data_IF_340161381892
#
_entry.id   IF_340161381892
#
_cell.length_a   1.000
_cell.length_b   1.000
_cell.length_c   1.000
_cell.angle_alpha   90.00
_cell.angle_beta   90.00
_cell.angle_gamma   90.00
#
_symmetry.space_group_name_H-M   'P 1'
#
loop_
_entity.id
_entity.type
_entity.pdbx_description
1 polymer ?
#
# COMPACT_ATOMS: atom_id res chain seq x y z
N UNK A 1 -38.75 -9.21 -51.18
CA UNK A 1 -39.19 -8.05 -51.45
C UNK A 1 -39.04 -7.44 -52.36
N UNK A 2 -40.11 -6.65 -53.80
CA UNK A 2 -39.23 -6.28 -54.71
C UNK A 2 -40.84 -5.32 -54.94
N UNK A 3 -40.39 -4.25 -56.09
CA UNK A 3 -41.95 -3.60 -56.15
C UNK A 3 -42.58 -4.10 -57.52
N UNK A 4 -43.92 -3.65 -57.57
CA UNK A 4 -44.74 -4.37 -58.42
C UNK A 4 -44.43 -4.65 -59.76
N UNK A 5 -44.73 -5.63 -60.97
CA UNK A 5 -43.67 -5.54 -61.51
C UNK A 5 -44.93 -5.05 -62.96
N UNK A 6 -44.85 -3.72 -62.68
CA UNK A 6 -45.20 -2.84 -63.74
C UNK A 6 -44.51 -2.00 -64.46
N UNK A 7 -44.66 -1.44 -65.05
CA UNK A 7 -43.84 -0.31 -66.43
C UNK A 7 -43.16 0.75 -65.07
N UNK A 8 -44.29 1.57 -64.78
CA UNK A 8 -43.34 2.31 -63.49
C UNK A 8 -43.68 1.44 -62.02
N UNK A 9 -43.35 0.62 -61.98
CA UNK A 9 -43.38 -0.04 -60.61
C UNK A 9 -44.53 0.08 -59.25
N UNK A 10 -45.41 1.04 -60.00
CA UNK A 10 -46.54 1.43 -59.30
C UNK A 10 -48.16 0.28 -59.91
N UNK A 11 -48.86 0.08 -58.07
CA UNK A 11 -50.24 -0.63 -58.63
C UNK A 11 -51.28 0.48 -59.26
N UNK A 12 -51.66 -0.28 -60.01
CA UNK A 12 -53.14 1.12 -60.77
C UNK A 12 -54.75 0.29 -60.54
N UNK A 13 -55.31 1.14 -60.47
CA UNK A 13 -56.64 1.26 -59.67
C UNK A 13 -57.13 0.58 -61.70
N UNK A 14 -58.47 -0.16 -61.24
CA UNK A 14 -58.99 -0.73 -62.56
C UNK A 14 -59.49 -0.27 -63.09
N UNK A 15 -60.33 0.51 -64.65
CA UNK A 15 -60.81 1.03 -65.70
C UNK A 15 -61.73 -0.18 -66.61
N UNK A 16 -62.91 -0.60 -66.02
CA UNK A 16 -63.55 -1.75 -66.84
C UNK A 16 -63.74 -1.06 -68.27
N UNK A 17 -63.97 0.76 -68.19
CA UNK A 17 -64.19 1.16 -69.73
C UNK A 17 -62.76 0.54 -70.76
N UNK A 18 -62.20 0.86 -70.38
CA UNK A 18 -60.50 0.71 -70.79
C UNK A 18 -59.97 -1.11 -70.71
N UNK A 19 -60.75 -1.54 -70.18
CA UNK A 19 -60.37 -3.02 -70.18
C UNK A 19 -59.07 -3.27 -68.99
N UNK A 20 -58.88 -2.22 -68.17
CA UNK A 20 -57.49 -2.36 -67.41
C UNK A 20 -57.96 -3.37 -65.85
N UNK A 21 -57.61 -4.32 -66.31
CA UNK A 21 -57.34 -4.99 -64.65
C UNK A 21 -57.00 -4.27 -63.45
N UNK A 22 -57.53 -3.95 -62.93
CA UNK A 22 -56.95 -3.42 -61.25
C UNK A 22 -56.98 -4.35 -60.13
N UNK A 23 -56.21 -3.67 -58.86
CA UNK A 23 -56.37 -4.41 -57.67
C UNK A 23 -57.65 -4.11 -57.15
N UNK A 24 -57.71 -4.84 -56.05
CA UNK A 24 -58.72 -5.05 -55.29
C UNK A 24 -59.14 -4.12 -54.35
N UNK A 25 -57.55 -3.78 -53.77
CA UNK A 25 -57.53 -2.77 -52.88
C UNK A 25 -57.00 -1.25 -53.73
N UNK A 26 -57.39 0.30 -53.32
CA UNK A 26 -57.30 1.42 -54.19
C UNK A 26 -55.22 0.82 -54.06
N UNK A 27 -54.99 1.45 -55.21
CA UNK A 27 -53.88 1.79 -55.39
C UNK A 27 -52.93 2.28 -55.06
N UNK A 28 -53.56 3.80 -54.83
CA UNK A 28 -52.96 4.25 -53.37
C UNK A 28 -52.60 3.90 -51.82
N UNK A 29 -53.23 3.29 -51.62
CA UNK A 29 -53.13 2.19 -50.19
C UNK A 29 -51.75 1.04 -50.62
N UNK A 30 -51.68 0.29 -51.61
CA UNK A 30 -50.74 -0.80 -51.34
C UNK A 30 -49.41 -0.23 -51.95
N UNK A 31 -49.41 1.15 -52.93
CA UNK A 31 -48.32 2.21 -53.49
C UNK A 31 -47.63 2.60 -52.23
N UNK A 32 -48.52 3.17 -50.98
CA UNK A 32 -48.25 3.69 -49.42
C UNK A 32 -47.30 2.83 -48.91
N UNK A 33 -48.13 1.44 -48.54
CA UNK A 33 -47.08 0.41 -47.83
C UNK A 33 -45.92 0.02 -48.57
N UNK A 34 -46.20 -0.41 -49.91
CA UNK A 34 -44.76 -0.97 -51.05
C UNK A 34 -43.41 0.25 -50.69
N UNK A 35 -43.83 1.55 -50.74
CA UNK A 35 -43.18 2.53 -50.45
C UNK A 35 -42.31 2.81 -49.12
N UNK A 36 -43.13 2.53 -47.99
CA UNK A 36 -42.61 2.76 -46.49
C UNK A 36 -42.07 1.10 -46.16
N UNK A 37 -42.40 0.29 -46.96
CA UNK A 37 -41.24 -0.93 -47.18
C UNK A 37 -40.18 -0.89 -47.44
N UNK A 38 -40.09 -0.75 -48.96
CA UNK A 38 -38.49 -0.49 -49.84
C UNK A 38 -37.49 0.42 -49.24
N UNK A 39 -38.78 1.66 -48.42
CA UNK A 39 -38.03 2.56 -48.13
C UNK A 39 -36.97 2.12 -47.26
N UNK A 40 -37.22 1.04 -46.25
CA UNK A 40 -36.82 1.03 -45.03
C UNK A 40 -35.31 -0.21 -45.39
N UNK A 41 -36.38 -1.02 -46.28
CA UNK A 41 -34.87 -1.63 -46.97
C UNK A 41 -33.31 -1.36 -47.66
N UNK A 42 -34.10 -0.01 -49.09
CA UNK A 42 -33.23 0.85 -49.31
C UNK A 42 -32.28 2.04 -48.36
N UNK A 43 -32.79 2.62 -47.27
CA UNK A 43 -31.83 3.00 -46.44
C UNK A 43 -30.78 1.98 -45.59
N UNK A 44 -31.00 0.76 -45.65
CA UNK A 44 -30.14 0.06 -45.15
C UNK A 44 -29.35 -0.04 -46.07
N UNK A 45 -29.80 0.20 -47.41
CA UNK A 45 -28.26 -0.12 -48.21
C UNK A 45 -28.14 -1.74 -49.06
N UNK A 46 -29.80 -2.40 -48.72
CA UNK A 46 -29.88 -3.30 -49.23
C UNK A 46 -30.55 -3.25 -50.79
N UNK A 47 -30.21 -3.97 -51.52
CA UNK A 47 -30.58 -3.98 -53.30
C UNK A 47 -31.96 -4.83 -53.07
N UNK A 48 -33.06 -3.99 -53.54
CA UNK A 48 -34.84 -5.63 -53.40
C UNK A 48 -34.28 -6.48 -54.75
N UNK A 49 -35.00 -7.95 -53.92
CA UNK A 49 -34.72 -8.97 -54.24
C UNK A 49 -35.57 -9.82 -54.43
N UNK A 50 -36.23 -10.37 -55.42
CA UNK A 50 -37.56 -11.22 -55.87
C UNK A 50 -37.48 -12.39 -54.79
N UNK A 51 -36.20 -13.35 -54.95
CA UNK A 51 -35.58 -14.41 -53.97
C UNK A 51 -35.92 -14.25 -52.98
N UNK A 52 -35.57 -13.32 -52.08
CA UNK A 52 -35.70 -13.62 -50.92
C UNK A 52 -36.67 -12.64 -49.97
N UNK A 53 -37.16 -13.42 -49.03
CA UNK A 53 -38.19 -13.12 -47.75
C UNK A 53 -37.58 -12.37 -46.76
N UNK A 54 -36.16 -12.36 -46.23
CA UNK A 54 -36.02 -11.89 -45.17
C UNK A 54 -35.04 -9.88 -45.19
N UNK A 55 -35.41 -9.66 -46.18
CA UNK A 55 -34.74 -8.57 -46.96
C UNK A 55 -35.30 -7.21 -45.34
N UNK A 56 -36.92 -7.01 -45.36
CA UNK A 56 -37.40 -6.30 -44.29
C UNK A 56 -36.54 -6.60 -42.86
N UNK A 57 -36.17 -7.88 -42.52
CA UNK A 57 -35.93 -8.59 -41.46
C UNK A 57 -34.62 -7.78 -41.53
N UNK A 58 -33.44 -8.04 -42.37
CA UNK A 58 -32.21 -7.59 -42.44
C UNK A 58 -31.95 -5.99 -42.56
N UNK A 59 -32.77 -5.44 -43.12
CA UNK A 59 -32.63 -3.83 -43.16
C UNK A 59 -33.30 -3.43 -41.55
N UNK A 60 -34.20 -3.89 -41.12
CA UNK A 60 -34.27 -3.50 -39.34
C UNK A 60 -32.86 -4.13 -38.46
N UNK A 61 -32.76 -5.11 -38.83
CA UNK A 61 -31.27 -5.03 -37.99
C UNK A 61 -29.76 -4.40 -38.14
N UNK A 62 -30.34 -4.00 -39.38
CA UNK A 62 -29.00 -3.13 -40.21
C UNK A 62 -29.07 -1.87 -39.19
N UNK A 63 -30.46 -1.50 -39.33
CA UNK A 63 -30.26 0.03 -39.14
C UNK A 63 -30.53 0.19 -37.22
N UNK A 64 -30.87 -0.89 -36.61
CA UNK A 64 -30.57 -1.61 -35.34
C UNK A 64 -28.94 -1.57 -34.93
N UNK A 65 -28.29 -1.96 -35.51
CA UNK A 65 -26.59 -2.39 -35.59
C UNK A 65 -26.01 -0.37 -35.98
N UNK A 66 -26.75 0.16 -36.67
CA UNK A 66 -26.73 1.76 -36.74
C UNK A 66 -26.63 2.34 -35.98
N UNK A 67 -27.80 2.40 -34.90
CA UNK A 67 -27.89 2.65 -33.89
C UNK A 67 -27.21 2.13 -32.63
N UNK A 68 -26.84 1.03 -32.82
CA UNK A 68 -26.10 0.64 -31.75
C UNK A 68 -24.43 0.80 -31.58
N UNK A 69 -24.07 1.56 -32.85
CA UNK A 69 -22.12 2.03 -33.44
C UNK A 69 -22.73 3.95 -33.32
N UNK A 70 -23.40 4.47 -33.35
CA UNK A 70 -23.44 5.68 -33.26
C UNK A 70 -22.85 6.66 -32.10
N UNK A 71 -22.40 7.57 -32.45
CA UNK A 71 -21.39 8.49 -31.51
C UNK A 71 -22.21 9.69 -31.93
N UNK A 72 -22.74 10.45 -30.23
CA UNK A 72 -22.84 11.06 -30.35
C UNK A 72 -22.10 12.50 -29.29
N UNK A 73 -22.05 13.81 -30.21
CA UNK A 73 -21.33 15.20 -30.06
C UNK A 73 -21.75 15.71 -28.50
N UNK A 74 -21.28 16.32 -27.48
CA UNK A 74 -21.98 16.94 -26.73
C UNK A 74 -21.33 18.12 -26.33
N UNK A 75 -21.73 18.97 -26.40
CA UNK A 75 -20.87 20.60 -26.67
C UNK A 75 -20.95 20.81 -25.10
N UNK A 76 -19.88 21.37 -24.61
CA UNK A 76 -19.50 21.97 -22.59
C UNK A 76 -18.55 23.17 -23.04
N UNK A 77 -18.90 23.83 -21.92
CA UNK A 77 -17.99 25.00 -21.69
C UNK A 77 -17.86 25.46 -19.81
N UNK A 78 -18.63 25.51 -19.10
CA UNK A 78 -19.34 25.23 -17.81
C UNK A 78 -20.27 25.13 -17.62
N UNK A 79 -20.53 24.71 -15.78
CA UNK A 79 -21.42 24.44 -15.30
C UNK A 79 -22.29 23.20 -15.45
N UNK A 80 -23.49 22.60 -15.53
CA UNK A 80 -24.12 21.23 -15.42
C UNK A 80 -24.98 21.59 -16.81
N UNK A 81 -24.51 20.71 -17.50
CA UNK A 81 -25.68 19.97 -18.79
C UNK A 81 -26.21 18.57 -18.42
N UNK A 82 -27.52 18.79 -18.38
CA UNK A 82 -28.35 17.76 -18.75
C UNK A 82 -28.72 16.63 -19.82
N UNK A 83 -28.30 15.62 -20.42
CA UNK A 83 -28.14 14.72 -21.31
C UNK A 83 -29.93 14.45 -21.73
N UNK A 84 -29.82 15.03 -22.65
CA UNK A 84 -31.17 14.64 -23.49
C UNK A 84 -31.23 13.34 -24.12
N UNK A 85 -32.69 12.69 -24.27
CA UNK A 85 -33.41 11.08 -24.83
C UNK A 85 -31.99 10.83 -25.91
N UNK A 86 -31.72 11.26 -26.96
CA UNK A 86 -31.07 11.55 -28.27
C UNK A 86 -29.68 11.40 -27.54
N UNK A 87 -29.45 11.95 -26.53
CA UNK A 87 -27.60 11.82 -25.99
C UNK A 87 -27.44 10.83 -25.35
N UNK A 88 -28.42 10.27 -24.51
CA UNK A 88 -28.16 9.57 -23.43
C UNK A 88 -28.16 8.06 -24.13
N UNK A 89 -29.40 8.08 -25.34
CA UNK A 89 -29.76 6.98 -25.77
C UNK A 89 -28.52 6.07 -26.69
N UNK A 90 -27.24 6.82 -26.85
CA UNK A 90 -26.19 6.63 -27.63
C UNK A 90 -25.27 5.85 -26.79
N UNK A 91 -24.44 4.53 -27.64
CA UNK A 91 -23.70 4.15 -26.84
C UNK A 91 -22.82 5.05 -26.79
N UNK A 92 -21.86 5.90 -27.47
CA UNK A 92 -20.46 6.64 -27.42
C UNK A 92 -20.89 7.64 -27.49
N UNK A 93 -20.26 8.75 -26.50
CA UNK A 93 -20.90 9.79 -26.39
C UNK A 93 -19.28 10.52 -25.74
N UNK A 94 -19.10 12.06 -26.78
CA UNK A 94 -18.14 12.45 -27.43
C UNK A 94 -18.32 13.84 -26.60
N UNK A 95 -17.41 14.17 -25.98
CA UNK A 95 -18.15 15.74 -24.87
C UNK A 95 -16.52 16.23 -25.88
N UNK A 96 -16.97 17.56 -26.17
CA UNK A 96 -15.99 18.83 -26.83
C UNK A 96 -16.05 19.88 -26.16
N UNK A 97 -15.33 21.58 -26.60
CA UNK A 97 -15.81 22.36 -25.95
C UNK A 97 -14.21 23.06 -25.52
N UNK A 98 -14.18 24.18 -25.16
CA UNK A 98 -13.25 24.51 -24.57
C UNK A 98 -13.88 24.92 -23.16
N UNK A 99 -13.04 24.51 -21.69
CA UNK A 99 -14.20 24.67 -20.47
C UNK A 99 -13.29 25.70 -19.85
N UNK A 100 -13.65 26.66 -19.58
CA UNK A 100 -13.53 27.87 -18.75
C UNK A 100 -13.71 27.77 -17.79
N UNK A 101 -14.56 26.48 -17.00
CA UNK A 101 -14.62 25.83 -15.23
C UNK A 101 -15.29 24.53 -15.55
N UNK A 102 -15.09 23.80 -14.68
CA UNK A 102 -15.06 22.27 -13.62
C UNK A 102 -17.08 22.08 -14.52
N UNK A 103 -17.06 21.20 -15.33
CA UNK A 103 -18.49 20.96 -16.41
C UNK A 103 -19.03 19.69 -15.32
N UNK A 104 -20.42 19.36 -14.86
CA UNK A 104 -20.78 18.44 -14.61
C UNK A 104 -21.68 18.24 -15.77
N UNK A 105 -22.19 16.97 -16.30
CA UNK A 105 -23.34 16.40 -16.98
C UNK A 105 -24.03 15.24 -16.57
N UNK A 106 -24.90 15.32 -16.30
CA UNK A 106 -26.28 14.57 -15.95
C UNK A 106 -26.42 13.77 -16.45
N UNK A 107 -26.44 12.72 -16.56
CA UNK A 107 -27.24 11.09 -16.76
C UNK A 107 -28.52 10.74 -16.38
N UNK A 108 -29.75 10.57 -16.97
CA UNK A 108 -31.08 10.16 -16.52
C UNK A 108 -30.27 8.43 -15.46
N UNK A 109 -31.48 8.60 -14.29
CA UNK A 109 -31.00 7.23 -13.68
C UNK A 109 -31.34 6.14 -13.91
N UNK A 110 -31.76 5.91 -15.43
CA UNK A 110 -31.83 4.34 -16.09
C UNK A 110 -30.47 3.53 -16.23
N UNK A 111 -31.01 2.40 -15.85
CA UNK A 111 -29.88 1.44 -16.17
C UNK A 111 -29.30 1.69 -17.67
N UNK A 112 -27.93 1.31 -17.50
CA UNK A 112 -27.05 1.54 -19.35
C UNK A 112 -25.75 1.80 -18.84
N UNK A 113 -25.01 1.66 -19.98
CA UNK A 113 -23.53 1.50 -20.69
C UNK A 113 -23.33 2.56 -21.17
N UNK A 114 -22.07 3.30 -21.53
CA UNK A 114 -21.54 3.96 -22.18
C UNK A 114 -20.36 4.44 -22.16
N UNK A 115 -19.59 4.75 -23.10
CA UNK A 115 -18.35 4.80 -23.61
C UNK A 115 -18.34 6.33 -23.91
N UNK A 116 -17.23 7.08 -22.83
CA UNK A 116 -17.48 8.76 -22.63
C UNK A 116 -15.91 8.60 -23.00
N UNK A 117 -16.20 10.50 -24.25
CA UNK A 117 -14.71 10.56 -24.69
C UNK A 117 -14.75 11.85 -24.25
N UNK A 118 -14.19 12.13 -23.47
CA UNK A 118 -13.47 13.52 -22.97
C UNK A 118 -12.14 14.37 -24.09
N UNK A 119 -12.26 14.86 -25.12
CA UNK A 119 -12.15 15.58 -26.16
C UNK A 119 -11.90 17.28 -25.85
N UNK A 120 -12.39 17.89 -24.50
CA UNK A 120 -12.73 18.85 -24.23
C UNK A 120 -10.88 19.56 -24.09
N UNK A 121 -10.90 20.91 -23.97
CA UNK A 121 -9.64 21.48 -24.00
C UNK A 121 -9.71 22.40 -23.23
N UNK A 122 -8.86 23.07 -21.82
CA UNK A 122 -8.69 23.57 -20.71
C UNK A 122 -8.10 22.68 -19.60
N UNK A 123 -7.61 23.69 -18.39
CA UNK A 123 -7.12 22.92 -17.30
C UNK A 123 -8.64 22.81 -15.98
N UNK A 124 -9.86 22.38 -16.42
CA UNK A 124 -11.18 21.74 -15.58
C UNK A 124 -11.23 20.12 -16.14
N UNK A 125 -11.89 19.73 -14.56
CA UNK A 125 -12.70 18.81 -14.72
C UNK A 125 -13.91 18.53 -15.26
N UNK A 126 -14.05 17.26 -16.13
CA UNK A 126 -15.60 16.58 -16.42
C UNK A 126 -15.96 15.54 -15.67
N UNK A 127 -17.03 15.75 -15.19
CA UNK A 127 -17.41 14.94 -14.15
C UNK A 127 -18.56 14.14 -14.97
N UNK A 128 -19.26 12.52 -14.79
CA UNK A 128 -20.33 12.13 -14.88
C UNK A 128 -21.32 11.81 -13.93
N UNK A 129 -22.27 12.21 -13.59
CA UNK A 129 -23.19 12.05 -12.54
C UNK A 129 -24.63 11.51 -12.60
N UNK A 130 -25.19 10.75 -11.94
CA UNK A 130 -26.71 10.32 -12.38
C UNK A 130 -27.37 11.62 -11.70
N UNK A 131 -28.64 11.86 -11.83
CA UNK A 131 -29.99 12.59 -11.65
C UNK A 131 -30.28 12.37 -9.82
N UNK A 132 -29.35 13.24 -9.03
CA UNK A 132 -29.22 12.94 -7.44
C UNK A 132 -28.09 12.14 -6.97
N UNK A 133 -27.82 11.48 -7.71
CA UNK A 133 -26.78 10.61 -7.40
C UNK A 133 -25.34 10.88 -7.44
N UNK A 134 -24.78 9.47 -7.55
CA UNK A 134 -22.73 9.89 -7.18
C UNK A 134 -22.50 9.98 -8.65
N UNK A 135 -21.48 9.92 -9.16
CA UNK A 135 -20.59 10.08 -10.27
C UNK A 135 -19.36 10.09 -10.70
N UNK A 136 -18.28 10.27 -11.70
CA UNK A 136 -17.30 9.65 -12.04
C UNK A 136 -16.20 10.92 -12.90
N UNK A 137 -15.21 10.75 -12.62
CA UNK A 137 -14.69 12.18 -13.34
C UNK A 137 -13.79 11.78 -14.85
N UNK A 138 -14.23 12.17 -15.48
CA UNK A 138 -13.54 11.41 -16.87
C UNK A 138 -12.19 12.31 -17.68
N UNK A 139 -11.20 12.13 -17.66
CA UNK A 139 -9.82 12.86 -17.84
C UNK A 139 -9.82 12.98 -18.96
N UNK A 140 -9.46 14.37 -19.00
CA UNK A 140 -8.85 14.89 -20.62
C UNK A 140 -8.18 13.83 -21.17
N UNK A 141 -8.67 13.73 -23.13
CA UNK A 141 -7.90 13.15 -24.02
C UNK A 141 -8.21 11.15 -23.76
N UNK A 142 -8.87 11.06 -22.58
CA UNK A 142 -9.29 9.58 -22.98
C UNK A 142 -10.88 9.21 -22.85
N UNK A 143 -10.35 8.02 -22.91
CA UNK A 143 -11.92 7.33 -23.28
C UNK A 143 -12.25 5.89 -22.12
N UNK A 144 -13.28 6.40 -21.50
CA UNK A 144 -13.61 5.65 -20.16
C UNK A 144 -15.11 5.02 -20.23
N UNK A 145 -15.51 3.73 -19.96
CA UNK A 145 -16.26 2.79 -20.35
C UNK A 145 -16.99 3.25 -18.96
N UNK A 146 -18.28 3.71 -18.71
CA UNK A 146 -18.87 4.07 -17.53
C UNK A 146 -20.46 3.28 -17.15
N UNK A 147 -20.74 2.73 -16.34
CA UNK A 147 -22.61 2.57 -16.17
C UNK A 147 -23.20 2.99 -15.16
N UNK A 148 -24.49 3.20 -15.64
CA UNK A 148 -25.27 3.61 -14.28
C UNK A 148 -25.84 2.32 -13.72
N UNK A 149 -26.18 1.83 -12.31
CA UNK A 149 -26.69 0.83 -11.76
C UNK A 149 -28.25 1.59 -11.43
N UNK A 150 -29.16 2.10 -11.89
CA UNK A 150 -29.84 2.54 -11.14
C UNK A 150 -30.30 3.43 -10.19
N UNK A 151 -28.64 4.06 -9.75
CA UNK A 151 -28.36 4.63 -8.93
C UNK A 151 -27.85 6.02 -8.87
N UNK A 152 -26.33 5.38 -9.48
CA UNK A 152 -24.99 6.33 -9.23
C UNK A 152 -24.21 6.20 -10.91
N UNK A 153 -23.37 6.63 -11.14
CA UNK A 153 -22.39 6.59 -12.52
C UNK A 153 -21.52 5.93 -11.67
N UNK A 154 -20.97 4.88 -12.21
CA UNK A 154 -19.94 3.95 -11.65
C UNK A 154 -18.84 4.02 -13.21
N UNK A 155 -17.45 3.84 -13.55
CA UNK A 155 -16.63 3.35 -14.48
C UNK A 155 -16.90 1.81 -14.11
N UNK A 156 -16.88 1.04 -15.20
CA UNK A 156 -17.37 -0.04 -15.96
C UNK A 156 -16.35 -1.01 -15.02
N UNK A 157 -15.27 -1.16 -15.11
CA UNK A 157 -14.25 -1.75 -14.34
C UNK A 157 -14.23 -1.13 -12.48
N UNK A 158 -15.10 -1.88 -11.86
CA UNK A 158 -15.27 -1.90 -10.59
C UNK A 158 -13.87 -1.98 -9.98
N UNK A 159 -13.63 -3.18 -9.99
CA UNK A 159 -11.89 -3.27 -9.74
C UNK A 159 -10.75 -2.34 -9.95
N UNK A 160 -10.49 -1.97 -10.99
CA UNK A 160 -9.32 -1.23 -11.42
C UNK A 160 -9.00 -0.22 -10.56
N UNK A 161 -8.10 0.06 -10.16
CA UNK A 161 -7.40 0.95 -9.25
C UNK A 161 -7.81 2.57 -10.12
N UNK A 162 -8.12 3.18 -9.67
CA UNK A 162 -8.21 4.63 -10.39
C UNK A 162 -6.49 5.32 -9.96
N UNK A 163 -6.58 6.19 -11.40
CA UNK A 163 -5.16 6.44 -11.52
C UNK A 163 -4.99 7.14 -10.27
N UNK A 164 -6.21 8.13 -9.47
CA UNK A 164 -5.73 9.25 -8.42
C UNK A 164 -5.49 8.14 -7.59
N UNK A 165 -6.12 6.75 -7.07
CA UNK A 165 -5.61 5.79 -6.24
C UNK A 165 -3.79 5.39 -5.94
N UNK A 166 -3.95 5.16 -7.16
CA UNK A 166 -2.44 4.88 -7.44
C UNK A 166 -1.54 5.85 -7.37
N UNK A 167 -1.85 7.06 -8.14
CA UNK A 167 -0.53 8.26 -7.37
C UNK A 167 -0.60 8.83 -5.84
N UNK A 168 -1.86 8.62 -5.95
CA UNK A 168 -1.95 8.68 -3.91
C UNK A 168 -1.41 7.65 -2.76
N UNK A 169 -1.26 6.20 -3.70
CA UNK A 169 -1.19 5.47 -3.15
C UNK A 169 -2.01 4.68 -2.04
N UNK A 170 -3.51 5.25 -1.94
CA UNK A 170 -4.55 5.22 -0.67
C UNK A 170 -4.50 3.74 -0.53
N UNK A 171 -4.61 2.72 -1.73
CA UNK A 171 -4.92 1.56 -1.38
C UNK A 171 -4.13 0.35 -0.40
N UNK A 172 -3.15 0.88 0.01
CA UNK A 172 -1.84 0.62 0.90
C UNK A 172 -1.06 1.46 1.72
N UNK A 173 -2.22 2.20 2.15
CA UNK A 173 -1.30 3.71 3.06
C UNK A 173 -2.31 4.08 3.82
N UNK A 174 -2.34 3.98 5.35
CA UNK A 174 -3.23 4.11 6.42
C UNK A 174 -2.99 4.95 7.65
N UNK A 175 -3.59 5.38 7.87
CA UNK A 175 -3.39 6.16 9.36
C UNK A 175 -3.16 5.23 10.50
N UNK A 176 -2.25 5.09 11.42
CA UNK A 176 -1.93 3.90 12.44
C UNK A 176 -2.60 4.16 13.43
N UNK A 177 -3.13 3.05 14.29
CA UNK A 177 -3.64 3.84 15.79
C UNK A 177 -3.03 2.58 16.24
N UNK A 178 -3.55 1.74 17.73
CA UNK A 178 -3.02 0.90 18.51
C UNK A 178 -2.41 1.58 19.54
N UNK A 179 -1.29 0.34 20.15
CA UNK A 179 -0.34 0.98 21.72
C UNK A 179 0.81 1.36 20.55
N UNK A 180 1.89 1.96 21.60
CA UNK A 180 3.25 1.61 21.17
C UNK A 180 3.86 -0.23 21.07
N UNK A 181 3.57 -0.84 21.24
CA UNK A 181 4.24 -2.34 21.05
C UNK A 181 2.97 -3.34 20.46
N UNK A 182 1.66 -2.43 19.72
CA UNK A 182 0.95 -3.05 19.18
C UNK A 182 -0.09 -2.58 18.23
N UNK A 183 0.38 -2.05 17.09
CA UNK A 183 0.23 -1.47 16.08
C UNK A 183 -0.53 -1.86 15.32
N UNK A 184 -1.72 -0.95 14.50
CA UNK A 184 -2.57 -1.37 14.08
C UNK A 184 -3.05 -0.16 12.58
N UNK A 185 -3.06 -0.81 11.81
CA UNK A 185 -4.02 -0.01 10.68
C UNK A 185 -5.34 -0.80 9.81
N UNK A 186 -5.87 0.44 9.48
CA UNK A 186 -7.17 0.11 8.39
C UNK A 186 -7.30 0.68 7.77
N UNK A 187 -6.55 -0.54 6.45
CA UNK A 187 -6.82 -0.16 4.84
C UNK A 187 -8.40 -0.30 4.11
N UNK A 188 -8.60 0.68 3.30
CA UNK A 188 -9.64 0.89 2.31
C UNK A 188 -9.24 0.24 0.83
N UNK A 189 -9.60 -0.91 0.06
CA UNK A 189 -10.30 -2.11 0.48
C UNK A 189 -9.31 -3.14 1.75
N UNK A 190 -10.22 -3.53 2.95
CA UNK A 190 -9.68 -3.82 4.14
C UNK A 190 -8.83 -5.07 3.51
N UNK A 191 -7.67 -5.44 4.11
CA UNK A 191 -7.00 -6.82 4.34
C UNK A 191 -7.65 -8.05 4.66
N UNK A 192 -8.01 -8.43 3.70
CA UNK A 192 -8.43 -9.86 4.20
C UNK A 192 -7.65 -11.14 4.76
N UNK A 193 -6.80 -11.26 3.56
CA UNK A 193 -5.51 -12.51 3.99
C UNK A 193 -4.31 -11.61 3.43
N UNK A 194 -2.87 -12.19 4.24
CA UNK A 194 -2.00 -11.92 4.32
C UNK A 194 -0.85 -13.10 3.16
N UNK A 195 -0.37 -12.02 2.00
CA UNK A 195 0.19 -12.94 1.40
C UNK A 195 1.70 -12.62 1.14
N UNK A 196 2.80 -13.68 0.95
CA UNK A 196 4.24 -13.50 0.91
C UNK A 196 4.54 -12.15 -0.41
N UNK A 197 5.56 -11.49 0.72
CA UNK A 197 6.15 -10.23 -0.14
C UNK A 197 5.13 -8.98 -0.24
N UNK A 198 3.80 -9.15 0.12
CA UNK A 198 2.93 -8.15 0.85
C UNK A 198 3.40 -6.96 1.52
N UNK A 199 3.17 -5.60 0.56
CA UNK A 199 4.12 -4.46 1.57
C UNK A 199 2.66 -3.52 2.16
N UNK A 200 2.45 -3.15 3.15
CA UNK A 200 2.18 -1.94 3.63
C UNK A 200 2.95 -0.63 4.37
N UNK A 201 1.53 0.49 4.12
CA UNK A 201 2.49 1.96 4.46
C UNK A 201 1.54 1.94 5.83
N UNK A 202 2.07 2.73 6.79
CA UNK A 202 1.26 3.29 7.87
C UNK A 202 2.37 4.70 8.68
N UNK A 203 0.95 5.19 8.83
CA UNK A 203 1.56 6.70 9.72
C UNK A 203 1.69 6.01 11.21
N UNK A 204 2.79 5.61 12.12
CA UNK A 204 2.76 5.54 13.38
C UNK A 204 1.65 6.23 14.35
N UNK A 205 1.34 6.59 15.10
CA UNK A 205 0.68 6.95 15.83
C UNK A 205 1.36 6.60 17.47
N UNK A 206 2.19 6.15 17.93
CA UNK A 206 3.05 5.95 18.77
C UNK A 206 4.03 5.55 18.88
N UNK A 207 5.68 5.99 19.40
CA UNK A 207 6.45 5.04 19.02
C UNK A 207 6.91 3.94 19.91
N UNK A 208 7.59 2.77 19.33
CA UNK A 208 7.62 1.38 20.03
C UNK A 208 8.94 1.52 20.98
N UNK A 209 8.82 1.12 22.29
CA UNK A 209 9.78 0.64 23.60
C UNK A 209 9.97 -0.72 23.29
N UNK A 210 9.85 -1.59 23.06
CA UNK A 210 10.07 -3.02 22.87
C UNK A 210 9.65 -3.79 21.76
N UNK A 211 9.81 -4.99 21.52
CA UNK A 211 9.77 -6.16 20.11
C UNK A 211 7.25 -5.44 20.13
N UNK A 212 7.43 -5.36 19.14
CA UNK A 212 6.06 -4.60 18.45
C UNK A 212 5.85 -5.62 17.45
N UNK A 213 3.81 -5.90 17.34
CA UNK A 213 3.00 -6.54 16.55
C UNK A 213 2.67 -5.43 15.47
N UNK A 214 2.22 -5.95 14.75
CA UNK A 214 1.16 -5.56 13.66
C UNK A 214 -0.02 -6.39 13.24
N UNK A 215 -1.21 -5.98 13.44
CA UNK A 215 -2.61 -6.15 13.15
C UNK A 215 -3.33 -5.36 12.03
N UNK A 216 -3.01 -5.61 10.58
CA UNK A 216 -3.82 -4.53 9.83
C UNK A 216 -5.55 -4.70 9.67
N UNK A 217 -6.29 -3.84 9.11
CA UNK A 217 -7.78 -4.23 9.71
C UNK A 217 -8.27 -5.18 10.62
N UNK A 218 -7.30 -5.47 11.86
CA UNK A 218 -8.59 -6.25 12.87
C UNK A 218 -7.60 -7.60 12.52
N UNK A 219 -6.86 -8.18 11.48
CA UNK A 219 -6.43 -8.80 11.90
C UNK A 219 -5.33 -9.69 12.89
N UNK A 220 -5.47 -10.94 13.00
CA UNK A 220 -4.57 -11.88 14.38
C UNK A 220 -3.04 -11.13 14.29
N UNK A 221 -2.56 -10.28 15.30
CA UNK A 221 -1.42 -9.54 15.41
C UNK A 221 -0.13 -10.24 15.13
N UNK A 222 0.37 -10.06 14.03
CA UNK A 222 1.87 -10.97 14.01
C UNK A 222 3.00 -9.72 13.89
N UNK A 223 4.14 -10.69 14.77
CA UNK A 223 5.40 -9.52 15.30
C UNK A 223 6.19 -9.16 14.01
N UNK A 224 6.65 -7.75 14.56
CA UNK A 224 7.33 -7.03 13.34
C UNK A 224 8.31 -7.15 13.74
N UNK A 225 9.46 -7.92 12.96
CA UNK A 225 11.07 -7.77 12.97
C UNK A 225 11.61 -6.91 12.46
N UNK A 226 12.87 -5.73 12.43
CA UNK A 226 13.50 -5.57 11.19
C UNK A 226 14.43 -6.56 10.68
N UNK A 227 15.15 -5.36 9.78
CA UNK A 227 15.80 -6.16 8.38
C UNK A 227 16.77 -7.35 8.50
N UNK A 228 17.18 -7.37 10.08
CA UNK A 228 17.80 -8.53 10.27
C UNK A 228 16.75 -9.98 10.64
N UNK A 229 15.94 -9.87 10.74
CA UNK A 229 14.72 -10.78 11.20
C UNK A 229 14.97 -10.52 12.90
N UNK A 230 15.40 -9.77 13.47
CA UNK A 230 15.78 -9.71 15.04
C UNK A 230 14.05 -8.89 15.36
N UNK A 231 13.60 -9.62 16.52
CA UNK A 231 12.67 -8.40 17.36
C UNK A 231 12.91 -7.02 17.19
N UNK A 232 11.72 -6.08 17.11
CA UNK A 232 12.11 -4.45 17.08
C UNK A 232 12.56 -4.41 18.95
N UNK A 233 14.21 -3.16 19.25
CA UNK A 233 14.18 -3.03 20.75
C UNK A 233 13.81 -2.09 21.03
N UNK A 234 13.12 -0.56 20.59
CA UNK A 234 12.62 0.07 21.12
C UNK A 234 13.34 1.52 19.87
N UNK A 235 12.48 2.27 19.16
CA UNK A 235 12.95 3.64 18.87
C UNK A 235 13.18 3.20 17.41
N UNK A 236 13.05 2.18 16.86
CA UNK A 236 12.57 1.81 15.48
C UNK A 236 11.57 2.75 14.12
N UNK A 237 10.18 2.38 15.31
CA UNK A 237 9.36 3.10 15.06
C UNK A 237 9.24 4.46 15.85
N UNK A 238 9.22 5.98 15.18
CA UNK A 238 8.21 6.88 16.07
C UNK A 238 6.94 7.39 15.61
N UNK A 239 6.83 7.99 16.38
CA UNK A 239 5.03 8.81 16.82
C UNK A 239 5.21 9.61 15.29
N UNK A 240 4.63 9.92 14.58
CA UNK A 240 4.23 10.11 13.28
C UNK A 240 5.04 10.17 12.08
N UNK A 241 6.06 9.06 12.28
CA UNK A 241 6.69 8.74 11.18
C UNK A 241 5.98 7.48 10.25
N UNK A 242 6.51 7.68 8.99
CA UNK A 242 5.78 6.87 8.06
C UNK A 242 6.81 5.39 7.97
N UNK A 243 6.03 4.40 7.97
CA UNK A 243 6.36 2.88 8.18
C UNK A 243 6.04 2.34 6.82
N UNK A 244 6.99 1.13 6.77
CA UNK A 244 6.67 0.27 5.59
C UNK A 244 6.93 -0.71 6.20
N UNK A 245 6.42 -1.73 5.79
CA UNK A 245 6.12 -3.17 6.37
C UNK A 245 5.74 -4.02 5.09
N UNK A 246 6.48 -5.55 5.26
CA UNK A 246 6.25 -6.62 4.29
C UNK A 246 6.62 -7.96 5.08
N UNK A 247 4.94 -8.21 4.49
CA UNK A 247 5.13 -9.65 4.93
C UNK A 247 5.87 -10.63 4.55
N UNK A 248 6.42 -11.57 5.51
CA UNK A 248 7.12 -12.57 5.33
C UNK A 248 6.54 -13.76 5.48
N UNK A 249 5.56 -14.67 4.87
CA UNK A 249 4.85 -15.90 5.16
C UNK A 249 5.87 -17.11 5.80
N UNK A 250 6.96 -17.08 5.47
CA UNK A 250 8.18 -18.50 5.70
C UNK A 250 8.38 -17.74 7.74
N UNK A 251 8.46 -16.58 7.98
CA UNK A 251 8.56 -16.33 9.52
C UNK A 251 7.29 -15.82 10.29
N UNK A 252 6.10 -15.91 9.23
CA UNK A 252 4.93 -15.73 9.60
C UNK A 252 5.05 -14.17 10.41
N UNK A 253 5.69 -13.11 9.74
CA UNK A 253 6.50 -11.65 10.53
C UNK A 253 6.26 -10.97 9.65
N UNK A 254 5.70 -9.60 10.13
CA UNK A 254 5.98 -8.11 9.17
C UNK A 254 7.31 -7.97 9.32
N UNK A 255 8.59 -7.75 8.10
CA UNK A 255 9.64 -7.17 8.26
C UNK A 255 9.75 -5.64 7.82
N UNK A 256 10.15 -4.73 8.83
CA UNK A 256 10.39 -3.07 8.77
C UNK A 256 11.67 -2.95 7.79
N UNK A 257 11.08 -2.59 6.57
CA UNK A 257 11.62 -2.30 5.46
C UNK A 257 12.17 -0.78 5.64
N UNK A 258 11.19 0.35 6.01
CA UNK A 258 11.63 1.45 6.51
C UNK A 258 10.67 2.14 7.27
N UNK A 259 11.37 3.01 8.58
CA UNK A 259 10.65 3.77 9.33
C UNK A 259 11.40 4.88 9.21
N UNK A 260 10.58 6.40 9.10
CA UNK A 260 11.19 7.62 8.72
C UNK A 260 11.49 7.89 9.88
N UNK A 261 12.16 8.40 10.21
CA UNK A 261 13.22 9.23 11.54
C UNK A 261 13.12 8.27 12.62
N UNK A 262 12.88 6.55 12.26
CA UNK A 262 13.25 5.70 13.35
C UNK A 262 15.12 5.72 13.36
N UNK A 263 15.17 4.63 14.16
CA UNK A 263 16.57 3.88 14.22
C UNK A 263 16.39 2.74 13.36
N UNK A 264 17.36 2.60 12.97
CA UNK A 264 18.39 1.41 12.02
C UNK A 264 18.91 0.49 13.19
N UNK A 265 18.09 -1.23 13.01
CA UNK A 265 19.01 -1.93 13.70
C UNK A 265 20.25 -2.58 13.16
N UNK A 266 21.26 -2.31 14.16
CA UNK A 266 22.60 -2.71 13.69
C UNK A 266 22.85 -4.42 14.43
N UNK A 267 22.79 -5.51 13.07
CA UNK A 267 23.72 -6.96 13.74
C UNK A 267 24.99 -6.60 14.19
N UNK A 268 25.33 -7.83 14.83
CA UNK A 268 26.83 -8.14 15.23
C UNK A 268 27.39 -8.10 13.92
N UNK A 269 28.56 -7.23 13.69
CA UNK A 269 29.42 -7.07 12.53
C UNK A 269 30.51 -8.22 12.74
N UNK A 270 30.58 -9.00 11.41
CA UNK A 270 31.55 -9.90 10.98
C UNK A 270 32.29 -10.32 10.01
N UNK A 271 32.22 -8.87 9.54
CA UNK A 271 33.51 -8.94 8.09
C UNK A 271 34.09 -7.31 8.70
N UNK A 272 35.22 -6.32 8.13
CA UNK A 272 35.99 -5.17 7.83
C UNK A 272 35.25 -3.67 7.35
N UNK A 273 33.77 -4.41 6.79
CA UNK A 273 32.92 -3.09 6.51
C UNK A 273 31.74 -2.96 7.17
N UNK A 274 31.73 -3.93 7.95
CA UNK A 274 29.85 -3.66 9.15
C UNK A 274 30.17 -2.70 10.26
N UNK A 275 29.19 -2.64 10.22
CA UNK A 275 28.57 -1.24 11.09
C UNK A 275 28.81 -2.19 12.47
N UNK A 276 29.44 -1.14 13.87
CA UNK A 276 29.84 -2.04 14.67
C UNK A 276 28.67 -1.66 15.66
N UNK A 277 28.11 -2.73 16.40
CA UNK A 277 26.70 -2.18 17.12
C UNK A 277 27.46 -1.90 18.54
N UNK A 278 26.28 -1.04 19.41
CA UNK A 278 26.79 -0.15 20.51
C UNK A 278 27.01 -1.18 21.70
N UNK A 279 26.58 -2.90 21.87
CA UNK A 279 27.24 -3.58 22.61
C UNK A 279 28.55 -4.11 22.35
N UNK A 280 29.29 -4.26 21.19
CA UNK A 280 30.66 -4.57 20.86
C UNK A 280 31.45 -3.53 21.09
N UNK A 281 30.79 -2.04 20.93
CA UNK A 281 31.47 -0.84 21.30
C UNK A 281 31.89 -0.77 22.53
N UNK A 282 31.10 -1.10 24.03
CA UNK A 282 31.03 -0.96 24.85
C UNK A 282 32.17 -1.83 25.69
N UNK A 283 31.54 -3.18 25.10
CA UNK A 283 32.94 -4.24 25.26
C UNK A 283 34.13 -3.79 24.87
N UNK A 284 34.45 -3.18 23.95
CA UNK A 284 36.04 -2.48 23.32
C UNK A 284 36.42 -1.45 24.49
N UNK A 285 35.63 -0.66 24.65
CA UNK A 285 35.99 0.77 25.54
C UNK A 285 36.02 0.30 27.11
N UNK A 286 35.41 -1.01 27.52
CA UNK A 286 36.10 -1.39 28.79
C UNK A 286 37.23 -2.10 28.85
N UNK A 287 37.67 -1.86 27.68
CA UNK A 287 39.05 -2.82 27.53
C UNK A 287 39.99 -1.09 27.72
N UNK A 288 39.89 -0.62 27.47
CA UNK A 288 40.86 0.92 26.40
C UNK A 288 41.23 1.58 28.18
N UNK A 289 40.70 1.39 29.35
CA UNK A 289 41.52 2.14 30.52
C UNK A 289 41.10 2.00 31.92
N UNK A 290 41.54 2.55 32.71
CA UNK A 290 41.25 2.22 34.52
C UNK A 290 39.55 2.35 34.48
N UNK A 291 39.00 1.29 35.10
CA UNK A 291 37.64 1.50 35.53
C UNK A 291 37.40 1.74 36.89
N UNK A 292 36.65 3.06 36.75
CA UNK A 292 36.14 2.98 38.20
C UNK A 292 35.27 2.66 39.22
N UNK A 293 35.27 2.03 40.32
CA UNK A 293 34.37 1.21 41.00
C UNK A 293 34.53 1.62 42.27
N UNK A 294 32.93 1.66 43.00
CA UNK A 294 33.36 2.10 44.08
C UNK A 294 31.43 0.88 44.85
N UNK A 295 31.31 -0.30 43.97
CA UNK A 295 30.43 -1.47 44.56
C UNK A 295 30.75 -2.60 43.99
N UNK A 296 30.44 -3.49 44.61
CA UNK A 296 30.60 -5.25 44.42
C UNK A 296 29.91 -5.10 42.41
N UNK A 297 31.10 -6.28 41.91
CA UNK A 297 31.03 -6.01 40.70
C UNK A 297 31.80 -7.87 40.92
N UNK A 298 31.32 -8.31 39.19
CA UNK A 298 32.55 -9.23 38.58
C UNK A 298 33.64 -8.30 37.82
N UNK A 299 35.05 -8.93 37.94
CA UNK A 299 36.05 -8.07 37.18
C UNK A 299 36.58 -9.07 35.96
N UNK A 300 36.78 -8.27 34.85
CA UNK A 300 36.98 -8.47 33.69
C UNK A 300 38.62 -8.53 33.53
N UNK A 301 39.13 -9.71 32.57
CA UNK A 301 40.68 -10.20 32.34
C UNK A 301 41.47 -8.78 31.74
N UNK A 302 42.42 -8.47 32.05
CA UNK A 302 43.21 -7.49 31.49
C UNK A 302 43.19 -6.07 31.96
N UNK A 303 41.90 -6.39 32.79
CA UNK A 303 41.52 -4.25 33.32
C UNK A 303 42.08 -4.02 34.28
N UNK A 304 41.92 -2.77 34.34
CA UNK A 304 43.03 -1.50 35.58
C UNK A 304 41.71 -1.10 36.07
N UNK A 305 41.57 -1.28 37.58
CA UNK A 305 40.60 -0.40 38.12
C UNK A 305 40.99 0.52 39.28
N UNK A 306 40.39 1.12 39.36
CA UNK A 306 40.28 2.02 40.11
C UNK A 306 39.04 1.90 41.56
N UNK A 307 39.67 1.83 42.65
CA UNK A 307 38.99 0.97 43.68
C UNK A 307 38.57 2.35 44.50
N UNK A 308 37.41 2.55 45.44
CA UNK A 308 37.08 3.66 46.10
C UNK A 308 36.53 3.02 46.89
N UNK A 309 36.72 2.68 48.14
CA UNK A 309 35.92 2.46 49.30
C UNK A 309 35.12 3.16 49.91
N UNK A 310 35.11 4.62 49.78
CA UNK A 310 34.27 5.26 50.69
C UNK A 310 32.98 5.37 50.94
N UNK A 311 32.34 4.80 49.60
CA UNK A 311 31.20 4.39 49.94
C UNK A 311 30.45 3.04 50.94
N UNK A 312 31.54 2.37 51.57
CA UNK A 312 30.99 1.25 52.18
C UNK A 312 31.98 -0.31 51.98
N UNK A 313 31.99 -1.28 52.47
CA UNK A 313 33.00 -1.92 52.26
C UNK A 313 32.15 -3.19 51.04
N UNK A 314 32.89 -3.77 50.31
CA UNK A 314 32.07 -4.79 49.03
C UNK A 314 33.01 -5.71 48.84
N UNK A 315 32.34 -6.44 47.62
CA UNK A 315 33.47 -7.84 46.93
C UNK A 315 33.66 -7.58 45.78
N UNK A 316 34.89 -7.71 44.97
CA UNK A 316 35.43 -7.70 43.59
C UNK A 316 35.58 -9.02 43.31
N UNK A 317 34.73 -9.81 42.15
CA UNK A 317 34.79 -10.94 42.11
C UNK A 317 36.00 -10.97 41.17
N UNK A 318 37.15 -11.95 41.04
CA UNK A 318 37.90 -11.91 40.19
C UNK A 318 36.84 -12.56 38.85
N UNK A 319 37.88 -12.43 37.70
CA UNK A 319 37.24 -12.78 36.21
C UNK A 319 37.35 -14.52 36.27
N UNK A 320 36.26 -15.29 35.52
CA UNK A 320 36.65 -16.69 34.83
C UNK A 320 38.07 -16.73 34.65
N UNK A 321 38.79 -17.64 35.65
CA UNK A 321 40.52 -17.88 35.71
C UNK A 321 40.65 -18.69 34.37
N UNK A 322 41.46 -17.80 33.93
CA UNK A 322 42.58 -18.47 32.39
C UNK A 322 43.41 -17.61 32.93
N UNK A 323 44.67 -18.38 32.17
CA UNK A 323 46.04 -19.01 32.56
C UNK A 323 46.51 -17.16 31.75
N UNK A 324 46.95 -16.70 33.00
CA UNK A 324 47.93 -14.96 32.05
C UNK A 324 46.96 -14.13 32.20
N UNK A 325 45.33 -14.40 33.06
CA UNK A 325 44.45 -13.29 33.00
C UNK A 325 45.30 -12.05 34.40
N UNK A 326 45.81 -10.73 34.23
CA UNK A 326 45.86 -9.94 34.81
C UNK A 326 44.96 -8.75 35.10
N UNK A 327 44.65 -8.81 36.35
CA UNK A 327 44.11 -7.40 36.74
C UNK A 327 44.60 -6.90 37.80
N UNK A 328 44.47 -5.64 37.79
CA UNK A 328 45.42 -4.31 38.25
C UNK A 328 44.49 -3.19 39.39
N UNK A 329 44.92 -3.07 40.60
CA UNK A 329 43.85 -2.30 41.58
C UNK A 329 44.80 -1.31 41.81
N UNK A 330 44.08 0.23 42.05
CA UNK A 330 44.96 1.04 42.40
C UNK A 330 43.87 1.69 43.40
N UNK A 331 44.49 1.91 44.45
CA UNK A 331 44.12 3.23 45.46
C UNK A 331 43.38 4.34 45.02
N UNK A 332 42.31 4.90 44.56
CA UNK A 332 41.80 6.52 44.19
C UNK A 332 41.88 7.34 45.26
N UNK A 333 41.07 6.63 46.82
CA UNK A 333 40.86 7.54 47.52
C UNK A 333 41.69 7.70 48.82
N UNK A 334 42.57 6.39 49.24
CA UNK A 334 43.50 6.56 50.15
C UNK A 334 42.44 5.80 51.13
N UNK A 335 41.58 4.72 50.81
CA UNK A 335 40.96 4.56 52.33
C UNK A 335 40.45 3.32 52.25
N UNK A 336 41.07 2.22 51.68
CA UNK A 336 41.18 0.78 52.06
C UNK A 336 41.43 0.41 53.52
N UNK A 337 42.51 1.39 54.16
CA UNK A 337 42.58 0.98 55.36
C UNK A 337 41.80 1.60 56.61
N UNK A 338 40.55 2.21 55.95
CA UNK A 338 39.74 2.52 56.83
C UNK A 338 38.31 2.00 57.19
N UNK A 339 38.14 1.54 55.48
CA UNK A 339 37.31 0.86 55.12
C UNK A 339 37.95 -0.52 54.05
N UNK A 340 37.52 -1.32 54.53
CA UNK A 340 37.89 -3.01 54.02
C UNK A 340 37.21 -3.14 52.86
N UNK A 341 37.84 -3.73 51.71
CA UNK A 341 36.93 -4.37 50.59
C UNK A 341 37.42 -6.18 50.66
N UNK A 342 36.84 -6.83 49.78
CA UNK A 342 36.90 -7.61 49.93
C UNK A 342 37.41 -8.53 48.43
N UNK A 343 38.22 -9.17 48.49
CA UNK A 343 38.58 -9.56 46.95
C UNK A 343 38.23 -11.09 46.82
N UNK A 344 37.00 -11.38 46.02
CA UNK A 344 36.42 -12.95 45.89
C UNK A 344 37.21 -13.46 44.74
N UNK A 345 37.39 -15.03 45.06
CA UNK A 345 38.32 -15.46 44.32
C UNK A 345 37.66 -16.37 43.15
N UNK A 346 36.64 -16.19 42.86
CA UNK A 346 35.64 -16.70 41.93
C UNK A 346 35.71 -18.39 41.67
N UNK A 347 36.07 -19.11 42.53
CA UNK A 347 36.52 -20.59 42.99
C UNK A 347 37.63 -21.20 42.88
N UNK A 348 38.54 -20.34 42.45
CA UNK A 348 39.91 -20.85 42.76
C UNK A 348 40.47 -20.01 43.65
N UNK A 349 41.93 -20.40 44.58
CA UNK A 349 42.67 -19.95 45.20
C UNK A 349 43.52 -18.92 44.81
N UNK A 350 43.79 -17.77 46.33
CA UNK A 350 44.36 -16.77 46.51
C UNK A 350 45.90 -17.16 46.96
N UNK A 351 47.06 -16.91 46.14
CA UNK A 351 47.92 -17.51 46.85
C UNK A 351 48.60 -19.07 47.57
N UNK A 352 47.79 -19.86 47.15
CA UNK A 352 47.40 -20.64 47.74
C UNK A 352 46.07 -21.14 49.11
N UNK A 353 45.57 -20.08 49.31
CA UNK A 353 44.39 -20.11 50.01
C UNK A 353 43.09 -20.14 49.61
N UNK A 354 42.23 -21.15 50.50
CA UNK A 354 41.12 -21.24 49.71
C UNK A 354 39.68 -20.45 50.90
N UNK A 355 40.45 -18.97 50.92
CA UNK A 355 39.40 -17.87 51.19
C UNK A 355 39.32 -16.45 50.37
N UNK A 356 38.51 -15.58 50.27
CA UNK A 356 38.49 -14.33 49.72
C UNK A 356 39.52 -13.59 50.77
N UNK A 357 40.20 -12.33 49.90
CA UNK A 357 41.23 -11.95 50.09
C UNK A 357 40.89 -10.27 50.75
N UNK A 358 40.79 -10.14 52.08
CA UNK A 358 40.41 -8.66 52.76
C UNK A 358 41.46 -7.92 52.08
N UNK A 359 41.59 -6.71 51.79
CA UNK A 359 42.16 -5.61 51.78
C UNK A 359 42.06 -4.28 52.51
N UNK A 360 43.26 -4.23 53.10
CA UNK A 360 43.11 -3.25 54.47
C UNK A 360 44.22 -2.26 54.41
N UNK A 361 44.76 -2.39 53.40
CA UNK A 361 46.11 -1.30 53.46
C UNK A 361 45.60 -0.38 52.54
N UNK A 362 46.13 1.22 52.56
CA UNK A 362 45.70 2.19 51.40
C UNK A 362 47.12 2.64 51.35
N UNK A 363 46.70 3.40 50.07
CA UNK A 363 47.97 4.24 49.43
C UNK A 363 48.61 2.79 48.72
N UNK A 364 48.48 1.83 48.30
CA UNK A 364 48.29 1.02 47.40
C UNK A 364 48.31 0.77 45.97
N UNK A 365 48.74 0.27 45.37
CA UNK A 365 48.54 -0.65 44.43
C UNK A 365 49.15 -1.87 43.97
N UNK A 366 48.57 -2.74 43.72
CA UNK A 366 48.85 -4.21 43.18
C UNK A 366 48.27 -5.00 42.34
N UNK A 367 49.13 -5.71 41.58
CA UNK A 367 48.58 -6.97 40.51
C UNK A 367 48.18 -8.42 41.20
N UNK A 368 47.35 -8.47 40.18
CA UNK A 368 46.97 -9.97 40.60
C UNK A 368 46.80 -10.80 39.71
N UNK A 369 47.45 -12.17 38.71
CA UNK A 369 47.82 -12.51 37.40
C UNK A 369 47.18 -14.24 38.17
N UNK A 370 46.72 -15.00 36.98
CA UNK A 370 46.53 -16.42 36.82
C UNK A 370 47.38 -17.18 36.52
N UNK A 371 47.99 -17.91 37.26
CA UNK A 371 49.29 -19.17 36.45
C UNK A 371 48.65 -20.33 36.07
N UNK A 372 47.41 -20.35 36.34
CA UNK A 372 47.02 -21.53 35.53
C UNK A 372 46.39 -22.76 36.58
N UNK A 373 46.43 -21.99 37.95
CA UNK A 373 45.90 -22.82 38.63
C UNK A 373 45.64 -22.60 40.08
N UNK A 374 46.16 -21.18 40.49
CA UNK A 374 46.00 -20.31 41.40
C UNK A 374 46.19 -18.47 40.77
N UNK A 375 45.70 -18.00 42.09
CA UNK A 375 45.54 -16.32 41.98
C UNK A 375 47.42 -15.81 42.53
N UNK A 376 47.64 -15.08 41.72
CA UNK A 376 49.10 -14.78 42.64
C UNK A 376 49.67 -13.11 42.85
N UNK A 377 49.78 -12.63 43.74
CA UNK A 377 49.82 -11.61 43.63
C UNK A 377 51.40 -10.82 43.27
N UNK A 378 52.06 -9.72 42.21
CA UNK A 378 52.52 -9.40 41.74
C UNK A 378 53.10 -7.88 42.42
#
# INVERSE_FOLDING_TARGET
MQTINTPDQLFHDGDPFNGVKGTVVTAAWLNAVQQEIVGVISDAGIALDSSRTDQLLNAIKAAASKVANSAVTVQVSAGVTILTQAQYSAPFIVITGALTANVSLIFPRNIGKWDVINATTGNYTVSCFATNGGGVVISPGVVDGIVCDGSDIKYEAGDAATRAAVQKNSLVYATGGGTANAQTASFLPAVADLTDGMTLYYQASVANNAATTFAPNGLSPAPILGGFHLPLQGGEIVAGGKVALMWHAGLASWILTSSTGGGVQVGTASRAYHAVNLGTVQNLIAGAGPTYCNGARTLVAGQVYLVDSTGGTFTLTLPTPTKGTIVTFIDVTNNWGTTNWTLGRNGKTIMGFSADLTIDLSDRQFSIWFNGNDWRLV
#
